data_IF_530395221484
#
_entry.id   IF_530395221484
#
_cell.length_a   1.000
_cell.length_b   1.000
_cell.length_c   1.000
_cell.angle_alpha   90.00
_cell.angle_beta   90.00
_cell.angle_gamma   90.00
#
_symmetry.space_group_name_H-M   'P 1'
#
loop_
_entity.id
_entity.type
_entity.pdbx_description
1 polymer ?
#
# COMPACT_ATOMS: atom_id res chain seq x y z
N UNK A 1 15.32 32.89 3.92
CA UNK A 1 14.57 31.69 4.52
C UNK A 1 14.03 30.75 3.78
N UNK A 2 13.86 29.72 3.54
CA UNK A 2 13.15 29.21 2.20
C UNK A 2 11.79 28.24 3.63
N UNK A 3 11.01 29.21 3.18
CA UNK A 3 9.32 28.41 3.57
C UNK A 3 9.55 27.05 3.85
N UNK A 4 9.72 26.09 4.95
CA UNK A 4 9.15 24.84 4.96
C UNK A 4 7.75 24.73 4.41
N UNK A 5 7.34 24.68 2.61
CA UNK A 5 5.95 24.29 2.55
C UNK A 5 5.42 22.75 3.08
N UNK A 6 5.06 22.87 4.68
CA UNK A 6 4.31 22.06 5.40
C UNK A 6 2.84 21.81 4.74
N UNK A 7 2.93 21.26 3.34
CA UNK A 7 1.85 20.88 2.65
C UNK A 7 1.13 19.95 3.44
N UNK A 8 0.35 19.78 4.27
CA UNK A 8 -0.34 18.84 5.27
C UNK A 8 -1.23 17.95 4.16
N UNK A 9 -0.77 16.90 3.80
CA UNK A 9 -1.08 15.68 3.26
C UNK A 9 -2.09 15.21 3.72
N UNK A 10 -3.42 14.57 2.64
CA UNK A 10 -4.57 13.78 2.92
C UNK A 10 -3.70 12.66 3.21
N UNK A 11 -4.27 11.89 4.29
CA UNK A 11 -3.87 10.13 3.97
C UNK A 11 -5.22 9.53 4.99
N UNK A 12 -5.92 8.98 3.56
CA UNK A 12 -7.54 7.95 3.64
C UNK A 12 -6.81 6.78 3.85
N UNK A 13 -7.50 6.66 5.32
CA UNK A 13 -7.84 5.19 6.17
C UNK A 13 -7.83 3.93 4.89
N UNK A 14 -8.99 3.90 4.03
CA UNK A 14 -8.18 2.97 3.04
C UNK A 14 -7.11 2.74 2.42
N UNK A 15 -6.45 3.61 1.69
CA UNK A 15 -5.39 3.78 1.26
C UNK A 15 -3.90 3.18 2.51
N UNK A 16 -4.42 3.59 3.28
CA UNK A 16 -3.69 3.31 4.57
C UNK A 16 -3.34 1.43 4.86
N UNK A 17 -4.24 1.26 5.15
CA UNK A 17 -4.96 -0.50 5.47
C UNK A 17 -4.67 -1.18 3.97
N UNK A 18 -4.78 -0.61 2.86
CA UNK A 18 -4.23 -1.41 1.79
C UNK A 18 -2.83 -1.55 1.80
N UNK A 19 -2.13 -0.34 1.59
CA UNK A 19 -0.82 -0.24 1.44
C UNK A 19 -0.56 -1.43 3.17
N UNK A 20 -0.82 -0.96 4.05
CA UNK A 20 -0.58 -2.05 5.43
C UNK A 20 -0.72 -3.36 5.53
N UNK A 21 -1.94 -3.93 4.41
CA UNK A 21 -2.30 -5.30 4.26
C UNK A 21 -0.91 -6.26 3.36
N UNK A 22 -0.64 -4.68 2.02
CA UNK A 22 0.60 -5.35 1.31
C UNK A 22 1.53 -5.86 1.94
N UNK A 23 1.97 -4.49 2.95
CA UNK A 23 3.46 -4.92 4.02
C UNK A 23 3.16 -5.98 4.52
N UNK A 24 1.97 -5.93 5.39
CA UNK A 24 2.40 -7.17 6.74
C UNK A 24 2.07 -8.35 6.32
N UNK A 25 1.55 -8.88 5.06
CA UNK A 25 1.40 -10.22 4.57
C UNK A 25 2.04 -10.60 3.54
N UNK A 26 2.45 -9.64 2.53
CA UNK A 26 3.25 -10.37 1.10
C UNK A 26 4.33 -9.42 1.39
N UNK A 27 5.10 -8.54 1.73
CA UNK A 27 6.68 -7.62 1.57
C UNK A 27 7.36 -8.09 4.06
N UNK A 28 6.80 -9.25 3.57
CA UNK A 28 7.56 -9.55 5.13
C UNK A 28 9.19 -10.22 5.61
N UNK A 29 9.45 -10.68 4.47
CA UNK A 29 10.94 -11.72 4.43
C UNK A 29 12.03 -10.23 4.57
N UNK A 30 12.83 -10.24 5.83
CA UNK A 30 14.08 -8.77 5.87
C UNK A 30 14.82 -9.21 4.92
N UNK A 31 14.94 -10.20 4.26
CA UNK A 31 16.21 -10.54 3.80
C UNK A 31 15.92 -10.20 2.06
N UNK A 32 14.56 -9.82 1.70
CA UNK A 32 14.42 -9.56 0.13
C UNK A 32 14.25 -8.08 0.21
N UNK A 33 14.65 -7.53 -0.45
CA UNK A 33 14.52 -6.12 -1.12
C UNK A 33 13.77 -5.53 -1.77
N UNK A 34 13.42 -4.50 -1.67
CA UNK A 34 12.47 -3.78 -2.44
C UNK A 34 12.60 -3.99 -3.95
N UNK A 35 13.72 -3.74 -4.82
CA UNK A 35 13.78 -4.41 -5.96
C UNK A 35 13.19 -5.70 -6.17
N UNK A 36 13.78 -6.60 -5.53
CA UNK A 36 13.48 -8.30 -5.73
C UNK A 36 11.64 -8.10 -5.63
N UNK A 37 11.46 -7.51 -4.36
CA UNK A 37 9.87 -7.24 -4.47
C UNK A 37 8.76 -6.67 -5.64
N UNK A 38 9.61 -5.73 -6.28
CA UNK A 38 8.90 -5.09 -7.48
C UNK A 38 9.16 -5.98 -8.63
N UNK A 39 10.31 -6.60 -8.52
CA UNK A 39 10.42 -7.71 -9.59
C UNK A 39 8.92 -9.48 -9.42
N UNK A 40 9.01 -9.45 -8.20
CA UNK A 40 7.88 -10.46 -8.15
C UNK A 40 6.53 -9.98 -8.00
N UNK A 41 6.28 -8.80 -8.04
CA UNK A 41 4.87 -7.80 -8.13
C UNK A 41 4.87 -7.37 -9.08
N UNK A 42 5.64 -7.43 -10.55
CA UNK A 42 5.30 -6.43 -11.67
C UNK A 42 5.44 -4.93 -11.33
N UNK A 43 6.27 -4.59 -10.66
CA UNK A 43 6.38 -2.70 -10.20
C UNK A 43 7.66 -2.47 -10.27
N UNK A 44 7.70 -1.02 -10.11
CA UNK A 44 9.55 -0.51 -9.74
C UNK A 44 9.35 -0.61 -8.15
N UNK A 45 10.68 -0.65 -7.96
CA UNK A 45 11.11 -0.66 -6.51
C UNK A 45 10.53 0.50 -5.70
N UNK A 46 10.17 1.82 -6.21
CA UNK A 46 9.95 2.91 -5.37
C UNK A 46 8.42 2.89 -4.69
N UNK A 47 7.54 1.61 -5.78
CA UNK A 47 5.74 1.52 -5.65
C UNK A 47 6.35 0.97 -4.30
N UNK A 48 7.06 -0.15 -3.68
CA UNK A 48 7.43 -1.04 -2.94
C UNK A 48 7.77 -0.39 -2.00
N UNK A 49 8.89 0.87 -1.88
CA UNK A 49 9.08 1.39 -0.64
C UNK A 49 7.65 2.58 -0.49
N UNK A 50 7.38 2.76 -1.23
CA UNK A 50 5.93 3.50 -0.99
C UNK A 50 4.64 2.68 -0.19
N UNK A 51 4.82 1.51 -0.59
CA UNK A 51 3.84 1.01 0.20
C UNK A 51 4.19 0.29 1.80
N UNK A 52 5.29 0.03 2.27
CA UNK A 52 6.36 -0.10 3.42
C UNK A 52 6.42 1.49 4.09
N UNK A 53 6.07 2.34 3.58
CA UNK A 53 5.85 3.47 4.16
C UNK A 53 4.96 3.73 5.46
N UNK A 54 5.50 4.08 6.43
CA UNK A 54 4.04 3.89 7.22
C UNK A 54 2.46 4.28 7.24
N UNK A 55 2.41 5.24 6.64
CA UNK A 55 0.94 5.88 6.64
C UNK A 55 0.73 5.00 4.60
N UNK A 56 1.73 4.03 4.13
CA UNK A 56 1.65 4.05 2.68
C UNK A 56 1.45 5.51 1.30
N UNK A 57 0.76 4.53 0.31
CA UNK A 57 0.51 6.30 -0.16
C UNK A 57 -1.11 5.99 -1.22
N UNK A 58 -1.39 6.70 -1.52
CA UNK A 58 -3.07 6.29 -2.65
C UNK A 58 -2.42 5.54 -3.83
N UNK A 59 -2.49 4.27 -3.64
CA UNK A 59 -2.27 3.59 -4.88
C UNK A 59 -2.96 3.66 -6.32
N UNK A 60 -2.16 3.64 -7.39
CA UNK A 60 -3.15 3.53 -8.34
C UNK A 60 -3.67 2.01 -8.61
N UNK A 61 -5.30 1.66 -8.66
CA UNK A 61 -5.94 0.79 -9.13
C UNK A 61 -5.37 -0.54 -9.91
N UNK A 62 -5.17 0.12 -11.17
CA UNK A 62 -3.91 -0.46 -11.99
C UNK A 62 -2.73 -1.02 -11.43
N UNK A 63 -2.37 -0.14 -10.43
CA UNK A 63 -1.08 -0.76 -10.03
C UNK A 63 -1.03 -1.67 -8.70
N UNK A 64 -2.52 -2.05 -8.27
CA UNK A 64 -3.01 -2.54 -7.11
C UNK A 64 -3.40 -3.99 -8.03
N UNK A 65 -3.88 -3.43 -9.58
CA UNK A 65 -4.51 -5.10 -9.87
C UNK A 65 -3.07 -5.67 -10.69
N UNK A 66 -2.19 -5.36 -10.69
CA UNK A 66 -0.79 -5.46 -11.55
C UNK A 66 -0.12 -6.58 -10.68
N UNK A 67 0.08 -5.38 -8.91
CA UNK A 67 0.10 -6.42 -7.53
C UNK A 67 -0.72 -7.91 -7.50
N UNK A 68 -2.04 -7.32 -7.36
CA UNK A 68 -2.60 -9.16 -7.19
C UNK A 68 -2.63 -10.09 -8.22
N UNK A 69 -2.66 -9.71 -9.61
CA UNK A 69 -1.94 -10.33 -10.81
C UNK A 69 -0.91 -11.42 -10.40
N UNK A 70 0.24 -10.78 -10.37
CA UNK A 70 1.34 -11.10 -9.89
C UNK A 70 1.33 -11.83 -8.97
N UNK A 71 0.25 -11.60 -7.88
CA UNK A 71 0.15 -12.64 -6.81
C UNK A 71 -0.53 -13.85 -7.04
N UNK A 72 -1.15 -14.13 -8.32
CA UNK A 72 -2.24 -15.05 -8.32
C UNK A 72 -3.57 -14.70 -7.22
N UNK A 73 -4.16 -13.71 -7.18
CA UNK A 73 -5.39 -13.17 -6.61
C UNK A 73 -6.25 -12.98 -7.56
N UNK A 74 -7.09 -12.71 -7.37
CA UNK A 74 -8.33 -11.91 -8.21
C UNK A 74 -8.16 -10.37 -6.77
N UNK A 75 -8.44 -9.25 -7.95
CA UNK A 75 -8.93 -7.85 -6.84
C UNK A 75 -9.89 -8.04 -5.80
N UNK A 76 -11.16 -8.11 -6.47
CA UNK A 76 -12.39 -8.32 -5.88
C UNK A 76 -11.86 -9.29 -4.20
N UNK A 77 -11.29 -10.62 -4.28
CA UNK A 77 -10.70 -11.50 -3.37
C UNK A 77 -9.45 -10.58 -2.67
N UNK A 78 -8.56 -9.59 -3.20
CA UNK A 78 -7.85 -9.10 -2.12
C UNK A 78 -8.56 -8.10 -1.17
N UNK A 79 -9.77 -7.17 -2.22
CA UNK A 79 -10.39 -6.60 -1.58
C UNK A 79 -10.99 -7.06 0.39
N UNK A 80 -11.44 -8.17 0.07
CA UNK A 80 -12.34 -9.21 0.72
C UNK A 80 -11.08 -9.37 2.04
N UNK A 81 -9.76 -9.64 1.74
CA UNK A 81 -8.90 -10.23 2.75
C UNK A 81 -8.26 -8.75 3.66
N UNK A 82 -8.26 -7.89 2.97
CA UNK A 82 -8.42 -6.30 3.96
C UNK A 82 -9.49 -6.22 4.10
N UNK A 83 -10.55 -6.73 4.52
CA UNK A 83 -11.83 -5.97 5.01
C UNK A 83 -11.73 -7.00 6.33
N UNK A 84 -11.57 -8.34 6.16
CA UNK A 84 -11.02 -9.46 6.74
C UNK A 84 -10.34 -8.83 7.76
N UNK A 85 -9.39 -8.22 7.63
CA UNK A 85 -8.84 -7.87 8.51
C UNK A 85 -8.33 -6.55 9.51
N UNK A 86 -8.83 -5.51 8.80
CA UNK A 86 -8.96 -3.91 8.69
C UNK A 86 -10.09 -3.66 8.71
N UNK A 87 -11.65 -4.08 8.43
CA UNK A 87 -13.06 -3.70 8.39
C UNK A 87 -13.76 -2.37 9.63
N UNK A 88 -12.78 -3.22 10.55
CA UNK A 88 -13.35 -1.88 12.01
C UNK A 88 -12.74 -0.40 11.61
N UNK A 89 -11.54 -0.92 10.50
CA UNK A 89 -10.97 0.44 10.63
C UNK A 89 -11.30 1.34 9.50
N UNK A 90 -11.57 0.44 8.14
CA UNK A 90 -11.72 0.87 6.97
C UNK A 90 -13.28 1.76 7.35
N UNK A 91 -12.60 3.22 7.05
CA UNK A 91 -14.21 3.49 6.55
C UNK A 91 -13.42 5.30 5.83
N UNK A 92 -14.38 6.06 5.58
CA UNK A 92 -13.87 7.12 4.08
C UNK A 92 -12.84 8.43 4.94
N UNK A 93 -12.90 8.08 6.48
CA UNK A 93 -12.32 9.18 6.97
C UNK A 93 -10.78 9.39 6.66
N UNK A 94 -10.26 10.31 7.02
CA UNK A 94 -8.76 10.80 6.62
C UNK A 94 -7.88 11.73 7.99
N UNK A 95 -6.60 11.20 7.81
CA UNK A 95 -6.00 12.40 8.80
C UNK A 95 -5.33 13.28 7.98
N UNK A 96 -4.38 14.48 8.64
CA UNK A 96 -3.57 15.31 8.10
C UNK A 96 -1.81 15.00 8.45
N UNK A 97 -0.78 14.78 7.72
CA UNK A 97 0.65 14.45 7.97
C UNK A 97 1.29 15.87 7.42
#
# INVERSE_FOLDING_TARGET
MADKNTNKSKVYFSDKYVCKFISEEWLTSKDTSARKYGKIYGVNYHVIEKIQQENGYNIPLSTLSTICFNHGIKLSDFFKLVEKKYGEFLNDSYEYK
#
